data_IF_029128882849
#
_entry.id   IF_029128882849
#
_cell.length_a   1.000
_cell.length_b   1.000
_cell.length_c   1.000
_cell.angle_alpha   90.00
_cell.angle_beta   90.00
_cell.angle_gamma   90.00
#
_symmetry.space_group_name_H-M   'P 1'
#
loop_
_entity.id
_entity.type
_entity.pdbx_description
1 polymer ?
#
# COMPACT_ATOMS: atom_id res chain seq x y z
N UNK A 1 10.67 -6.60 5.28
CA UNK A 1 9.72 -6.63 4.15
C UNK A 1 10.08 -6.46 2.57
N UNK A 2 9.41 -7.06 2.14
CA UNK A 2 9.72 -6.88 0.72
C UNK A 2 8.61 -6.06 -0.18
N UNK A 3 9.10 -5.07 -0.39
CA UNK A 3 8.04 -4.64 -1.23
C UNK A 3 8.08 -4.59 -3.16
N UNK A 4 7.25 -4.78 -3.61
CA UNK A 4 7.60 -5.17 -5.06
C UNK A 4 6.60 -3.54 -5.80
N UNK A 5 7.32 -2.44 -6.11
CA UNK A 5 7.53 -1.56 -6.57
C UNK A 5 7.38 -1.25 -8.16
N UNK A 6 6.63 -1.17 -8.62
CA UNK A 6 6.29 -0.89 -10.57
C UNK A 6 6.05 0.25 -10.34
N UNK A 7 6.49 1.43 -11.41
CA UNK A 7 6.13 2.94 -11.95
C UNK A 7 5.95 2.29 -13.38
N UNK A 8 4.13 2.72 -13.37
CA UNK A 8 4.10 3.17 -14.79
C UNK A 8 4.33 4.54 -15.40
N UNK A 9 5.10 4.67 -15.94
CA UNK A 9 5.33 5.76 -16.77
C UNK A 9 4.61 6.55 -17.81
N UNK A 10 3.62 5.93 -18.28
CA UNK A 10 2.86 6.76 -19.07
C UNK A 10 1.54 6.59 -18.39
N UNK A 11 0.94 6.16 -17.56
CA UNK A 11 -0.28 6.04 -16.59
C UNK A 11 0.46 7.31 -15.67
N UNK A 12 1.65 7.42 -14.93
CA UNK A 12 2.31 8.20 -13.67
C UNK A 12 1.53 7.10 -12.67
N UNK A 13 1.77 6.27 -12.27
CA UNK A 13 1.31 5.07 -11.46
C UNK A 13 2.30 4.68 -10.34
N UNK A 14 2.07 4.47 -9.33
CA UNK A 14 2.79 3.91 -8.40
C UNK A 14 2.28 2.35 -8.11
N UNK A 15 2.73 1.10 -8.55
CA UNK A 15 1.63 -0.17 -8.33
C UNK A 15 2.93 -0.62 -7.06
N UNK A 16 2.12 -0.56 -5.56
CA UNK A 16 3.10 -1.58 -4.81
C UNK A 16 2.42 -2.69 -4.21
N UNK A 17 3.00 -3.80 -4.48
CA UNK A 17 2.35 -4.84 -4.12
C UNK A 17 3.33 -5.83 -3.09
N UNK A 18 2.70 -6.10 -1.81
CA UNK A 18 2.85 -6.79 -0.64
C UNK A 18 2.60 -7.99 -0.57
N UNK A 19 3.27 -8.90 -0.20
CA UNK A 19 2.50 -10.39 0.44
C UNK A 19 2.18 -10.35 1.69
N UNK A 20 1.28 -10.81 2.70
CA UNK A 20 0.04 -10.39 3.71
C UNK A 20 1.37 -11.55 4.34
N UNK A 21 1.89 -12.47 3.73
CA UNK A 21 2.41 -13.45 5.13
C UNK A 21 4.10 -12.07 5.52
N UNK A 22 4.26 -11.15 5.24
CA UNK A 22 5.41 -10.04 5.79
C UNK A 22 4.86 -9.34 6.76
N UNK A 23 3.53 -9.38 6.89
CA UNK A 23 2.66 -8.21 8.17
C UNK A 23 3.13 -9.06 9.46
N UNK A 24 4.34 -9.19 10.29
CA UNK A 24 4.24 -9.48 11.03
C UNK A 24 4.02 -8.70 12.68
N UNK A 25 4.37 -7.53 12.45
CA UNK A 25 4.72 -6.49 13.37
C UNK A 25 4.04 -5.26 13.14
N UNK A 26 3.60 -4.19 14.07
CA UNK A 26 3.02 -3.01 14.11
C UNK A 26 4.13 -2.57 13.04
N UNK A 27 5.18 -2.22 12.79
CA UNK A 27 6.50 -1.65 12.35
C UNK A 27 6.21 -1.87 10.16
N UNK A 28 5.85 -3.22 10.41
CA UNK A 28 5.77 -4.03 8.92
C UNK A 28 4.49 -2.71 8.57
N UNK A 29 3.83 -2.37 8.91
CA UNK A 29 2.14 -1.82 8.63
C UNK A 29 3.00 0.23 8.11
N UNK A 30 3.64 0.76 9.75
CA UNK A 30 4.35 1.65 9.54
C UNK A 30 4.87 1.91 8.29
N UNK A 31 5.64 0.76 7.79
CA UNK A 31 6.81 1.19 6.97
C UNK A 31 6.20 1.34 5.60
N UNK A 32 4.92 0.26 5.41
CA UNK A 32 3.96 0.58 3.83
C UNK A 32 3.45 2.10 4.03
N UNK A 33 2.51 2.17 5.53
CA UNK A 33 2.07 3.62 5.30
C UNK A 33 3.26 4.77 4.90
N UNK A 34 4.60 4.54 5.88
CA UNK A 34 5.53 5.47 5.44
C UNK A 34 5.66 6.14 3.50
N UNK A 35 6.06 4.59 2.95
CA UNK A 35 6.31 4.62 1.50
C UNK A 35 4.94 4.95 0.87
N UNK A 36 3.59 4.43 0.88
CA UNK A 36 2.99 5.23 0.29
C UNK A 36 2.67 6.61 0.47
N UNK A 37 2.94 7.26 1.92
CA UNK A 37 2.91 8.67 1.97
C UNK A 37 4.19 9.05 1.47
N UNK A 38 5.01 9.07 1.43
CA UNK A 38 6.31 9.43 0.58
C UNK A 38 5.81 9.66 -0.99
N UNK A 39 5.39 8.48 -1.56
CA UNK A 39 5.30 8.32 -3.03
C UNK A 39 4.03 9.08 -3.48
N UNK A 40 2.98 9.41 -2.22
CA UNK A 40 1.95 10.43 -2.36
C UNK A 40 2.10 11.90 -2.63
N UNK A 41 3.10 12.33 -1.65
CA UNK A 41 3.29 13.61 -1.71
C UNK A 41 4.41 14.45 -3.37
N UNK A 42 4.98 12.77 -3.94
CA UNK A 42 5.41 13.23 -5.14
C UNK A 42 4.35 13.70 -6.45
N UNK A 43 2.98 13.63 -5.61
CA UNK A 43 1.92 13.64 -6.54
C UNK A 43 0.77 14.78 -5.27
N UNK A 44 1.25 15.21 -4.55
CA UNK A 44 0.65 16.33 -4.06
C UNK A 44 -0.39 15.83 -3.52
N UNK A 45 -0.62 14.89 -3.26
CA UNK A 45 -1.47 13.90 -2.72
C UNK A 45 -1.23 14.22 -1.20
N UNK A 46 -2.16 14.24 -0.22
CA UNK A 46 -2.56 14.02 1.27
C UNK A 46 -3.37 12.78 1.47
N UNK A 47 -2.06 11.81 1.64
CA UNK A 47 -2.55 10.42 2.15
C UNK A 47 -3.37 10.38 3.12
N UNK A 48 -4.72 10.19 2.71
CA UNK A 48 -6.02 10.23 4.29
C UNK A 48 -6.11 8.55 4.57
N UNK A 49 -4.93 7.79 4.39
CA UNK A 49 -4.95 6.72 4.50
C UNK A 49 -3.87 6.33 6.29
N UNK A 50 -4.50 5.75 6.85
CA UNK A 50 -3.97 5.46 8.15
C UNK A 50 -3.21 4.30 8.35
N UNK A 51 -2.78 3.89 9.52
CA UNK A 51 -1.82 2.62 9.75
C UNK A 51 -2.86 1.71 10.61
N UNK A 52 -4.31 2.51 11.00
CA UNK A 52 -4.95 1.37 11.30
C UNK A 52 -6.01 0.92 9.90
N UNK A 53 -6.24 1.36 8.85
CA UNK A 53 -6.74 1.41 8.03
C UNK A 53 -6.19 0.50 7.12
N UNK A 54 -4.47 0.47 7.04
CA UNK A 54 -3.81 -0.57 6.41
C UNK A 54 -3.92 -2.14 7.46
N UNK A 55 -3.99 -1.69 8.59
CA UNK A 55 -3.93 -3.13 9.19
C UNK A 55 -5.98 -4.01 9.29
N UNK A 56 -6.60 -3.17 8.99
CA UNK A 56 -7.99 -3.90 8.68
C UNK A 56 -7.99 -4.48 7.24
N UNK A 57 -7.48 -3.84 6.29
CA UNK A 57 -7.64 -4.12 5.01
C UNK A 57 -6.45 -5.47 4.91
N UNK A 58 -5.21 -5.13 5.68
CA UNK A 58 -4.47 -6.96 5.48
C UNK A 58 -5.19 -7.95 6.48
N UNK A 59 -6.33 -7.27 7.76
CA UNK A 59 -6.95 -8.65 8.38
C UNK A 59 -7.84 -8.93 7.70
N UNK A 60 -8.91 -8.66 6.18
CA UNK A 60 -9.59 -8.87 5.92
C UNK A 60 -9.41 -9.58 4.44
N UNK A 61 -8.35 -9.02 3.75
CA UNK A 61 -6.98 -9.81 3.73
C UNK A 61 -6.60 -11.31 3.88
N UNK A 62 -5.75 -11.43 5.09
CA UNK A 62 -6.02 -12.47 5.30
C UNK A 62 -7.24 -13.87 5.68
N UNK A 63 -8.58 -13.04 6.23
CA UNK A 63 -9.81 -14.06 6.53
C UNK A 63 -10.32 -14.48 4.79
N UNK A 64 -10.16 -13.27 4.01
CA UNK A 64 -10.39 -13.59 2.19
C UNK A 64 -9.52 -14.66 1.89
N UNK A 65 -8.00 -14.83 2.36
CA UNK A 65 -6.75 -15.71 2.00
C UNK A 65 -6.40 -15.69 0.84
N UNK A 66 -6.16 -13.83 0.60
CA UNK A 66 -5.56 -13.87 -0.11
C UNK A 66 -3.96 -13.40 0.35
N UNK A 67 -3.20 -13.61 -1.21
CA UNK A 67 -1.42 -13.51 -0.57
C UNK A 67 -0.91 -12.19 -0.70
N UNK A 68 -1.59 -11.27 -1.27
CA UNK A 68 -0.78 -10.32 -1.34
C UNK A 68 -1.97 -8.64 -1.13
N UNK A 69 -1.45 -7.68 -0.93
CA UNK A 69 -1.72 -6.75 -0.90
C UNK A 69 -1.05 -5.14 -2.00
N UNK A 70 -1.92 -5.05 -2.78
CA UNK A 70 -1.90 -3.87 -3.99
C UNK A 70 -2.45 -2.59 -3.50
N UNK A 71 -1.13 -1.54 -2.99
CA UNK A 71 -1.78 0.02 -3.29
C UNK A 71 -1.12 0.49 -4.72
N UNK A 72 -2.12 1.00 -5.31
CA UNK A 72 -2.15 1.95 -6.20
C UNK A 72 -2.10 3.71 -5.79
N UNK A 73 -0.72 4.23 -6.39
CA UNK A 73 -0.95 5.31 -6.04
C UNK A 73 -0.74 6.62 -7.56
N UNK A 74 -1.83 7.48 -7.64
CA UNK A 74 -1.92 8.16 -9.00
C UNK A 74 -1.94 9.23 -8.46
N UNK A 75 -2.11 10.01 -9.96
CA UNK A 75 -2.73 11.52 -9.91
C UNK A 75 -4.24 11.61 -9.49
N UNK A 76 -4.95 10.50 -9.47
CA UNK A 76 -6.56 10.03 -8.92
C UNK A 76 -6.67 10.02 -7.41
N UNK A 77 -5.83 9.43 -6.68
CA UNK A 77 -5.68 9.05 -5.56
C UNK A 77 -4.67 7.89 -5.28
N UNK A 78 -5.23 7.31 -3.89
CA UNK A 78 -4.34 6.08 -3.53
C UNK A 78 -5.80 5.26 -3.64
N UNK A 79 -5.72 3.80 -4.06
CA UNK A 79 -6.75 2.61 -4.27
C UNK A 79 -5.73 1.89 -3.80
N UNK A 80 -6.82 1.01 -3.27
CA UNK A 80 -5.95 -0.47 -1.81
C UNK A 80 -6.95 -1.49 -2.34
N UNK A 81 -6.45 -2.55 -2.94
CA UNK A 81 -6.80 -3.80 -3.19
C UNK A 81 -6.08 -5.09 -2.79
N UNK A 82 -6.92 -6.04 -2.01
CA UNK A 82 -6.57 -7.64 -1.86
C UNK A 82 -7.00 -8.96 -2.13
#
# INVERSE_FOLDING_TARGET
MKIDVVQDAKDHTYTLTIKIDQFKSLRDYEVLHNLVNAISLDFDLDPEITVEDLKNIVHEAKNEESTEVTCEIGPEGIDIEF
#
